data_IF_253832412787
#
_entry.id   IF_253832412787
#
_cell.length_a   1.000
_cell.length_b   1.000
_cell.length_c   1.000
_cell.angle_alpha   90.00
_cell.angle_beta   90.00
_cell.angle_gamma   90.00
#
_symmetry.space_group_name_H-M   'P 1'
#
loop_
_entity.id
_entity.type
_entity.pdbx_description
1 polymer ?
#
# COMPACT_ATOMS: atom_id res chain seq x y z
N UNK A 1 10.27 -34.82 11.87
CA UNK A 1 9.71 -32.75 11.62
C UNK A 1 8.43 -33.50 11.66
N UNK A 2 7.60 -32.15 12.50
CA UNK A 2 5.91 -32.24 12.46
C UNK A 2 5.26 -31.81 11.55
N UNK A 3 4.60 -32.49 10.66
CA UNK A 3 4.27 -31.91 9.12
C UNK A 3 2.90 -30.95 9.73
N UNK A 4 3.18 -29.35 9.71
CA UNK A 4 2.19 -28.79 10.21
C UNK A 4 0.68 -28.84 8.63
N UNK A 5 -0.20 -29.03 8.97
CA UNK A 5 -1.71 -29.21 8.25
C UNK A 5 -1.88 -28.19 7.84
N UNK A 6 -2.13 -27.96 6.23
CA UNK A 6 -2.55 -26.94 5.61
C UNK A 6 -3.60 -25.89 6.17
N UNK A 7 -3.51 -24.91 6.40
CA UNK A 7 -4.27 -23.23 6.43
C UNK A 7 -5.59 -23.93 5.41
N UNK A 8 -7.04 -24.04 6.38
CA UNK A 8 -8.20 -23.97 5.51
C UNK A 8 -7.80 -22.64 4.68
N UNK A 9 -8.73 -23.48 3.31
CA UNK A 9 -8.21 -22.34 2.30
C UNK A 9 -9.68 -21.55 2.33
N UNK A 10 -9.33 -20.46 2.59
CA UNK A 10 -10.79 -19.44 3.02
C UNK A 10 -11.71 -18.99 1.52
N UNK A 11 -12.94 -19.68 1.55
CA UNK A 11 -13.46 -19.46 0.41
C UNK A 11 -13.79 -17.65 -0.15
N UNK A 12 -13.70 -17.62 -1.23
CA UNK A 12 -13.67 -15.99 -1.75
C UNK A 12 -14.91 -15.41 -1.09
N UNK A 13 -14.89 -14.11 -0.54
CA UNK A 13 -16.09 -13.40 0.04
C UNK A 13 -17.33 -13.24 -1.02
N UNK A 14 -18.21 -12.94 -0.48
CA UNK A 14 -19.89 -13.09 -0.88
C UNK A 14 -20.17 -11.06 -1.45
N UNK A 15 -19.79 -10.78 -2.76
CA UNK A 15 -19.50 -8.84 -2.28
C UNK A 15 -21.15 -8.59 -2.78
N UNK A 16 -22.06 -9.91 -2.59
CA UNK A 16 -23.47 -8.95 -2.97
C UNK A 16 -24.22 -8.91 -1.69
N UNK A 17 -23.51 -9.39 -0.59
CA UNK A 17 -23.95 -9.43 0.73
C UNK A 17 -23.42 -8.14 1.82
N UNK A 18 -22.57 -7.90 1.17
CA UNK A 18 -21.50 -6.56 2.20
C UNK A 18 -20.83 -5.58 1.10
N UNK A 19 -21.68 -4.83 0.21
CA UNK A 19 -21.21 -4.18 -0.79
C UNK A 19 -20.56 -2.79 -0.81
N UNK A 20 -20.31 -2.29 1.12
CA UNK A 20 -20.01 -0.79 1.66
C UNK A 20 -18.72 -1.02 2.04
N UNK A 21 -18.27 -2.40 2.77
CA UNK A 21 -17.39 -2.18 4.03
C UNK A 21 -16.38 -3.08 4.10
N UNK A 22 -16.48 -4.42 3.35
CA UNK A 22 -15.68 -5.90 3.70
C UNK A 22 -14.78 -6.41 2.24
N UNK A 23 -14.01 -5.64 2.15
CA UNK A 23 -12.60 -5.61 1.67
C UNK A 23 -11.61 -6.08 2.63
N UNK A 24 -11.70 -6.85 3.38
CA UNK A 24 -10.90 -7.34 4.93
C UNK A 24 -10.32 -8.32 4.47
N UNK A 25 -10.83 -9.11 3.24
CA UNK A 25 -10.01 -10.56 2.48
C UNK A 25 -9.09 -10.12 1.44
N UNK A 26 -8.24 -11.07 1.02
CA UNK A 26 -6.99 -10.66 -0.04
C UNK A 26 -7.95 -11.29 -1.27
N UNK A 27 -7.97 -9.91 -2.37
CA UNK A 27 -8.30 -10.15 -3.00
C UNK A 27 -7.39 -11.22 -4.41
N UNK A 28 -7.39 -11.72 -5.36
CA UNK A 28 -6.70 -12.16 -6.40
C UNK A 28 -7.22 -12.46 -7.89
N UNK A 29 -6.32 -12.40 -8.31
CA UNK A 29 -6.34 -12.26 -9.48
C UNK A 29 -6.04 -13.39 -10.23
N UNK A 30 -6.00 -14.25 -11.41
CA UNK A 30 -5.39 -15.46 -12.00
C UNK A 30 -5.49 -15.49 -13.57
N UNK A 31 -4.58 -16.07 -14.03
CA UNK A 31 -5.15 -16.13 -15.72
C UNK A 31 -5.85 -17.07 -15.55
N UNK A 32 -6.71 -16.71 -16.63
CA UNK A 32 -7.85 -17.80 -17.64
C UNK A 32 -7.41 -19.13 -18.21
N UNK A 33 -7.27 -20.57 -18.00
CA UNK A 33 -6.73 -21.56 -18.37
C UNK A 33 -7.07 -21.27 -19.87
N UNK A 34 -8.09 -20.74 -19.93
CA UNK A 34 -8.45 -21.02 -21.86
C UNK A 34 -8.09 -19.46 -22.38
N UNK A 35 -7.50 -18.93 -21.93
CA UNK A 35 -6.35 -17.46 -22.28
C UNK A 35 -5.94 -18.05 -23.66
N UNK A 36 -6.09 -17.30 -25.04
CA UNK A 36 -5.20 -17.05 -26.07
C UNK A 36 -3.84 -16.78 -25.91
N UNK A 37 -3.80 -15.97 -24.76
CA UNK A 37 -2.05 -15.54 -24.37
C UNK A 37 -1.45 -16.15 -23.88
N UNK A 38 -1.85 -17.07 -23.24
CA UNK A 38 -1.10 -18.74 -22.73
C UNK A 38 0.17 -18.93 -23.23
N UNK A 39 0.30 -19.31 -24.60
CA UNK A 39 1.38 -19.66 -25.36
C UNK A 39 2.56 -18.84 -25.95
N UNK A 40 2.04 -17.26 -25.30
CA UNK A 40 2.88 -16.38 -25.17
C UNK A 40 3.83 -15.81 -23.86
N UNK A 41 3.33 -16.55 -23.48
CA UNK A 41 4.12 -16.50 -21.99
C UNK A 41 4.98 -17.87 -21.13
N UNK A 42 5.75 -17.46 -20.69
CA UNK A 42 6.74 -18.13 -19.99
C UNK A 42 6.48 -18.24 -17.94
N UNK A 43 6.48 -19.50 -18.09
CA UNK A 43 6.29 -19.56 -16.54
C UNK A 43 7.40 -19.67 -15.44
N UNK A 44 7.33 -19.79 -14.56
CA UNK A 44 8.61 -20.27 -13.46
C UNK A 44 8.27 -21.63 -13.20
N UNK A 45 9.07 -22.58 -13.12
CA UNK A 45 8.77 -24.01 -12.57
C UNK A 45 8.22 -24.06 -11.22
N UNK A 46 6.75 -25.19 -11.56
CA UNK A 46 6.07 -25.09 -10.39
C UNK A 46 4.77 -24.36 -10.05
N UNK A 47 4.71 -23.34 -11.25
CA UNK A 47 3.58 -22.16 -11.44
C UNK A 47 2.11 -22.85 -12.20
N UNK A 48 0.75 -22.93 -11.14
CA UNK A 48 0.01 -23.56 -11.64
C UNK A 48 -0.99 -22.39 -12.11
N UNK A 49 -1.23 -22.26 -13.56
CA UNK A 49 -2.57 -21.10 -13.97
C UNK A 49 -3.36 -21.44 -13.40
N UNK A 50 -3.91 -22.32 -12.91
CA UNK A 50 -5.42 -22.44 -12.01
C UNK A 50 -5.28 -21.83 -10.54
N UNK A 51 -4.40 -21.74 -10.16
CA UNK A 51 -3.84 -21.56 -8.70
C UNK A 51 -3.01 -20.49 -8.12
N UNK A 52 -1.97 -20.37 -9.04
CA UNK A 52 -0.84 -19.18 -8.63
C UNK A 52 -1.71 -17.45 -8.46
N UNK A 53 -1.76 -16.93 -8.09
CA UNK A 53 -2.54 -15.86 -8.05
C UNK A 53 -1.17 -14.42 -8.99
N UNK A 54 -1.84 -13.92 -10.25
CA UNK A 54 -0.97 -12.92 -10.90
C UNK A 54 -0.51 -11.44 -9.57
N UNK A 55 -1.95 -11.44 -9.54
CA UNK A 55 -1.79 -9.83 -9.04
C UNK A 55 -2.94 -10.35 -7.47
N UNK A 56 -2.80 -9.38 -6.17
CA UNK A 56 -3.42 -9.58 -5.05
C UNK A 56 -3.61 -7.96 -4.26
N UNK A 57 -5.09 -7.86 -4.15
CA UNK A 57 -5.13 -6.54 -3.54
C UNK A 57 -5.65 -7.00 -1.53
N UNK A 58 -4.95 -5.98 -0.99
CA UNK A 58 -5.12 -5.79 0.18
C UNK A 58 -5.56 -4.62 0.84
N UNK A 59 -6.34 -4.47 1.70
CA UNK A 59 -6.75 -3.43 2.54
C UNK A 59 -5.92 -3.77 3.54
N UNK A 60 -5.11 -2.51 3.81
CA UNK A 60 -3.99 -2.22 4.40
C UNK A 60 -4.06 -0.75 4.97
N UNK A 61 -4.65 0.13 5.85
CA UNK A 61 -5.17 1.33 5.63
C UNK A 61 -3.89 2.20 6.40
N UNK A 62 -2.77 2.02 7.78
CA UNK A 62 -2.03 2.49 8.82
C UNK A 62 -0.32 1.54 8.51
N UNK A 63 -0.85 0.33 7.76
CA UNK A 63 0.28 -0.31 7.52
C UNK A 63 1.26 -1.21 8.91
N UNK A 64 0.70 -1.07 10.20
CA UNK A 64 0.43 -1.41 11.02
C UNK A 64 -0.89 -1.40 11.22
N UNK A 65 -0.47 -3.08 12.71
CA UNK A 65 -1.63 -3.27 13.09
C UNK A 65 -2.18 -1.66 14.39
N UNK A 66 -3.22 -1.40 14.65
CA UNK A 66 -3.30 -0.51 15.93
C UNK A 66 -2.75 -0.93 17.37
N UNK A 67 -2.62 -2.57 17.66
CA UNK A 67 -2.11 -2.57 18.56
C UNK A 67 -0.79 -2.50 18.12
N UNK A 68 0.42 -2.92 17.38
CA UNK A 68 1.65 -2.32 17.70
C UNK A 68 1.79 -0.85 17.29
N UNK A 69 0.84 0.02 16.65
CA UNK A 69 0.82 1.18 16.94
C UNK A 69 0.61 1.76 18.43
N UNK A 70 -0.08 1.33 19.29
CA UNK A 70 -0.42 1.37 20.41
C UNK A 70 1.21 0.93 21.39
N UNK A 71 1.71 -0.29 20.67
CA UNK A 71 2.56 -0.22 21.57
C UNK A 71 3.87 0.09 21.49
N UNK A 72 3.78 0.64 19.69
CA UNK A 72 5.08 1.83 19.31
C UNK A 72 5.05 3.40 20.16
N UNK A 73 3.71 3.44 20.08
CA UNK A 73 3.33 4.82 20.82
C UNK A 73 4.00 5.06 22.73
N UNK A 74 3.20 4.17 22.64
CA UNK A 74 3.83 4.20 24.58
C UNK A 74 4.94 3.92 24.92
N UNK A 75 5.86 3.03 23.93
CA UNK A 75 7.57 3.52 24.02
C UNK A 75 8.03 4.24 23.98
N UNK A 76 7.59 5.22 22.83
CA UNK A 76 7.88 6.05 22.39
C UNK A 76 7.68 7.40 23.01
N UNK A 77 6.03 7.72 23.65
CA UNK A 77 6.33 8.79 24.21
C UNK A 77 4.99 8.18 25.62
N UNK A 78 5.66 7.72 26.54
CA UNK A 78 5.47 7.08 27.55
C UNK A 78 4.70 8.36 28.64
N UNK A 79 5.41 9.44 28.41
CA UNK A 79 4.52 10.79 29.23
C UNK A 79 3.52 11.24 29.01
N UNK A 80 3.01 10.61 27.71
CA UNK A 80 1.30 11.26 27.58
C UNK A 80 0.58 10.07 27.82
N UNK A 81 0.91 9.37 28.79
CA UNK A 81 0.32 7.87 29.47
C UNK A 81 0.27 8.45 30.77
N UNK A 82 1.50 8.89 31.46
CA UNK A 82 1.89 9.21 32.99
C UNK A 82 0.90 9.90 34.04
N UNK A 83 0.20 10.69 33.05
CA UNK A 83 -0.65 12.20 33.25
C UNK A 83 -1.88 11.72 33.82
N UNK A 84 -3.07 11.43 34.95
CA UNK A 84 -3.98 11.16 35.43
C UNK A 84 -4.94 11.53 34.61
N UNK A 85 -4.82 11.32 32.97
CA UNK A 85 -6.15 11.32 31.79
C UNK A 85 -5.89 9.72 31.25
N UNK A 86 -7.06 9.37 31.25
CA UNK A 86 -7.18 8.55 29.99
C UNK A 86 -6.48 8.80 28.92
N UNK A 87 -5.47 8.78 28.41
CA UNK A 87 -5.11 9.03 27.05
C UNK A 87 -5.42 7.63 26.36
N UNK A 88 -5.75 7.70 24.96
CA UNK A 88 -6.28 6.65 24.11
C UNK A 88 -5.80 7.39 22.90
N UNK A 89 -5.11 6.45 21.95
CA UNK A 89 -4.37 6.88 21.09
C UNK A 89 -5.20 7.07 19.92
N UNK A 90 -6.10 5.91 19.77
CA UNK A 90 -7.08 6.01 18.97
C UNK A 90 -8.77 6.63 18.87
N UNK A 91 -9.23 6.73 18.03
CA UNK A 91 -10.84 6.71 18.80
C UNK A 91 -11.52 5.73 17.81
N UNK A 92 -12.74 5.49 17.87
CA UNK A 92 -14.02 4.09 18.05
C UNK A 92 -13.49 4.59 15.96
N UNK A 93 -13.18 4.98 15.45
CA UNK A 93 -13.30 5.33 14.17
C UNK A 93 -12.64 3.99 13.32
N UNK A 94 -13.71 3.66 12.18
CA UNK A 94 -12.97 1.74 12.19
C UNK A 94 -12.11 1.93 10.49
N UNK A 95 -11.19 1.48 10.96
CA UNK A 95 -10.16 1.03 9.94
C UNK A 95 -9.53 0.05 9.64
N UNK A 96 -8.88 -0.58 8.46
CA UNK A 96 -8.46 -1.73 8.76
C UNK A 96 -7.08 -2.07 8.74
N UNK A 97 -6.20 -2.18 9.93
CA UNK A 97 -4.65 -2.29 10.34
C UNK A 97 -4.60 -3.30 10.44
N UNK A 98 -3.64 -3.79 9.99
CA UNK A 98 -2.82 -5.38 10.06
C UNK A 98 -1.53 -4.94 10.53
N UNK A 99 -0.49 -6.29 11.13
CA UNK A 99 0.77 -6.39 10.91
C UNK A 99 1.28 -6.68 9.64
N UNK A 100 2.49 -5.80 9.50
CA UNK A 100 3.39 -6.13 8.47
C UNK A 100 3.94 -7.69 8.41
N UNK A 101 3.53 -9.07 9.14
CA UNK A 101 3.70 -10.19 8.99
C UNK A 101 2.17 -10.83 8.85
N UNK A 102 1.12 -10.52 8.55
CA UNK A 102 0.04 -10.61 7.87
C UNK A 102 0.35 -10.15 6.23
N UNK A 103 0.41 -9.33 5.77
CA UNK A 103 0.45 -8.98 4.44
C UNK A 103 2.14 -9.14 3.77
N UNK A 104 2.99 -9.43 4.15
CA UNK A 104 4.31 -9.24 4.21
C UNK A 104 4.58 -10.92 3.61
N UNK A 105 4.08 -10.92 5.43
CA UNK A 105 5.06 -12.48 5.32
C UNK A 105 3.81 -13.89 5.21
N UNK A 106 3.17 -13.69 5.51
CA UNK A 106 2.15 -14.34 5.28
C UNK A 106 1.26 -14.72 4.02
N UNK A 107 1.53 -13.16 2.91
CA UNK A 107 0.49 -13.14 1.69
C UNK A 107 2.24 -12.97 0.59
N UNK A 108 2.66 -11.92 0.96
CA UNK A 108 4.03 -10.92 -0.09
C UNK A 108 4.99 -12.21 -0.79
N UNK A 109 5.65 -12.82 0.85
CA UNK A 109 6.80 -13.77 0.33
C UNK A 109 6.08 -14.73 0.18
N UNK A 110 5.27 -15.69 0.16
CA UNK A 110 4.49 -16.51 -0.41
C UNK A 110 5.04 -17.26 -1.85
N UNK A 111 5.68 -18.66 -1.46
CA UNK A 111 6.66 -19.50 -2.62
C UNK A 111 5.26 -20.17 -3.95
N UNK A 112 6.05 -20.43 -4.23
CA UNK A 112 4.72 -21.18 -5.46
C UNK A 112 4.82 -22.76 -4.99
N UNK A 113 3.13 -23.22 -5.15
CA UNK A 113 2.73 -22.56 -6.53
C UNK A 113 1.09 -21.52 -5.39
N UNK A 114 1.71 -21.16 -4.23
CA UNK A 114 0.78 -19.97 -3.39
C UNK A 114 0.85 -18.85 -3.58
N UNK A 115 2.04 -18.05 -4.01
CA UNK A 115 2.37 -17.31 -4.88
C UNK A 115 3.96 -17.18 -5.60
N UNK A 116 3.91 -15.91 -5.96
CA UNK A 116 5.59 -15.44 -6.92
C UNK A 116 5.78 -14.22 -7.09
N UNK A 117 5.30 -13.02 -5.99
CA UNK A 117 4.80 -11.87 -6.10
C UNK A 117 6.46 -10.76 -6.56
N UNK A 118 6.55 -10.34 -7.04
CA UNK A 118 7.89 -9.76 -7.57
C UNK A 118 7.52 -8.31 -7.02
N UNK A 119 7.20 -7.68 -6.55
CA UNK A 119 6.16 -6.18 -6.33
C UNK A 119 5.35 -6.34 -5.41
N UNK A 120 5.91 -5.52 -3.87
CA UNK A 120 4.37 -5.18 -3.64
C UNK A 120 4.15 -3.37 -3.45
N UNK A 121 3.16 -2.93 -3.53
CA UNK A 121 2.31 -1.83 -3.93
C UNK A 121 1.84 -1.22 -2.69
N UNK A 122 2.36 -0.45 -1.96
CA UNK A 122 1.72 -0.04 -0.80
C UNK A 122 2.14 1.80 -0.93
N UNK A 123 0.49 2.49 -0.32
CA UNK A 123 0.24 3.68 -0.66
C UNK A 123 -0.36 3.70 1.02
N UNK A 124 -0.18 4.87 2.20
CA UNK A 124 -1.07 5.30 2.98
C UNK A 124 -0.71 6.70 3.34
N UNK A 125 -1.87 7.28 4.33
CA UNK A 125 -1.74 8.96 5.01
C UNK A 125 -3.30 9.14 5.18
N UNK A 126 -4.33 8.52 3.93
CA UNK A 126 -5.13 8.57 4.16
C UNK A 126 -6.34 8.79 5.89
N UNK A 127 -5.98 7.18 6.22
CA UNK A 127 -6.48 7.29 7.29
C UNK A 127 -5.34 8.07 8.83
N UNK A 128 -4.34 8.30 8.72
CA UNK A 128 -3.53 9.06 9.38
C UNK A 128 -4.34 10.25 9.58
N UNK A 129 -5.33 10.88 10.52
CA UNK A 129 -6.10 11.55 10.70
C UNK A 129 -6.30 11.77 12.36
N UNK A 130 -6.55 13.20 12.65
CA UNK A 130 -6.92 13.55 13.90
C UNK A 130 -7.86 12.69 14.52
N UNK A 131 -9.03 12.75 13.58
CA UNK A 131 -10.04 11.73 13.83
C UNK A 131 -9.96 10.52 14.44
N UNK A 132 -8.84 10.02 13.67
CA UNK A 132 -8.55 8.15 13.85
C UNK A 132 -7.60 8.19 15.04
N UNK A 133 -6.66 9.35 14.82
CA UNK A 133 -5.61 8.92 15.94
C UNK A 133 -5.98 9.94 16.94
N UNK A 134 -6.83 10.22 17.55
CA UNK A 134 -7.94 11.19 18.52
C UNK A 134 -6.55 11.66 19.55
N UNK A 135 -6.00 10.59 19.81
CA UNK A 135 -4.99 11.28 21.33
C UNK A 135 -4.16 12.59 20.62
N UNK A 136 -3.52 12.95 19.80
CA UNK A 136 -2.76 14.24 18.88
C UNK A 136 -4.03 15.41 18.60
N UNK A 137 -3.84 16.36 19.52
CA UNK A 137 -4.40 17.69 18.99
C UNK A 137 -3.88 17.94 17.93
N UNK A 138 -2.25 18.09 17.17
CA UNK A 138 -2.15 18.80 15.91
C UNK A 138 -1.83 17.38 15.21
N UNK A 139 -1.95 17.68 13.86
CA UNK A 139 -1.44 17.15 12.81
C UNK A 139 0.10 16.56 12.91
N UNK A 140 0.52 17.99 13.05
CA UNK A 140 2.45 18.29 13.47
C UNK A 140 2.89 17.01 13.80
N UNK A 141 2.33 16.64 15.04
CA UNK A 141 2.38 15.65 16.42
C UNK A 141 2.01 14.25 15.63
N UNK A 142 1.12 14.06 14.74
CA UNK A 142 0.74 12.92 14.25
C UNK A 142 1.77 12.49 12.95
N UNK A 143 2.35 13.33 12.04
CA UNK A 143 3.21 13.26 11.27
C UNK A 143 4.38 12.75 12.03
N UNK A 144 5.06 13.61 13.18
CA UNK A 144 6.02 12.83 14.36
C UNK A 144 5.66 11.73 13.98
N UNK A 145 4.91 11.05 14.79
CA UNK A 145 4.31 9.84 15.20
C UNK A 145 4.22 9.07 13.62
N UNK A 146 4.11 9.23 13.01
CA UNK A 146 3.96 8.65 11.36
C UNK A 146 5.40 8.28 10.66
N UNK A 147 5.97 9.24 11.11
CA UNK A 147 7.56 8.93 11.19
C UNK A 147 8.19 7.67 11.46
N UNK A 148 7.99 7.72 13.34
CA UNK A 148 8.54 6.75 14.05
C UNK A 148 7.42 5.47 13.22
N UNK A 149 6.14 5.35 13.46
CA UNK A 149 5.41 4.41 12.33
C UNK A 149 6.24 3.66 11.35
N UNK A 150 6.34 4.43 10.43
CA UNK A 150 7.02 4.43 8.93
C UNK A 150 8.22 3.57 9.36
N UNK A 151 9.20 4.41 10.15
CA UNK A 151 11.06 3.66 10.47
C UNK A 151 10.42 2.18 10.96
N UNK A 152 9.58 1.59 11.86
CA UNK A 152 9.18 0.81 12.66
C UNK A 152 8.94 -0.31 11.27
N UNK A 153 8.13 0.16 10.62
CA UNK A 153 7.14 -0.77 9.32
C UNK A 153 8.41 -0.93 7.87
N UNK A 154 9.48 0.16 7.54
CA UNK A 154 10.22 -0.38 6.29
C UNK A 154 11.37 -0.86 7.19
N UNK A 155 11.57 -0.85 8.52
CA UNK A 155 12.50 -2.16 9.35
C UNK A 155 12.54 -3.06 9.21
N UNK A 156 10.81 -3.68 9.77
CA UNK A 156 10.51 -4.95 9.37
C UNK A 156 10.13 -5.49 8.22
N UNK A 157 9.83 -4.91 7.27
CA UNK A 157 9.64 -5.04 6.05
C UNK A 157 11.07 -5.42 5.34
N UNK A 158 12.16 -4.69 4.96
CA UNK A 158 13.37 -4.84 4.96
C UNK A 158 14.31 -5.96 6.07
N UNK A 159 13.67 -6.14 6.98
CA UNK A 159 14.28 -8.05 7.39
C UNK A 159 13.64 -8.89 7.06
N UNK A 160 12.32 -8.67 6.49
CA UNK A 160 11.50 -9.90 5.75
C UNK A 160 12.44 -10.06 4.67
N UNK A 161 12.17 -9.01 3.75
CA UNK A 161 12.66 -9.30 2.75
C UNK A 161 14.28 -9.82 2.23
N UNK A 162 14.83 -9.36 3.55
CA UNK A 162 16.66 -9.81 3.45
C UNK A 162 16.62 -11.44 3.98
N UNK A 163 15.41 -12.33 4.34
CA UNK A 163 15.84 -13.28 4.77
C UNK A 163 14.65 -13.96 3.74
N UNK A 164 13.75 -13.19 2.70
CA UNK A 164 13.42 -14.02 1.94
C UNK A 164 14.44 -14.76 0.17
N UNK A 165 14.07 -15.68 0.14
CA UNK A 165 15.02 -16.39 -0.77
C UNK A 165 14.72 -15.69 -2.30
N UNK A 166 13.55 -14.82 -2.35
CA UNK A 166 13.30 -14.35 -3.80
C UNK A 166 12.27 -14.54 -4.60
N UNK A 167 11.77 -14.34 -5.57
CA UNK A 167 10.77 -14.70 -6.86
C UNK A 167 11.39 -15.56 -7.76
N UNK A 168 10.83 -16.83 -8.17
CA UNK A 168 11.48 -17.64 -9.14
C UNK A 168 10.85 -16.76 -10.64
N UNK A 169 12.29 -16.75 -11.34
CA UNK A 169 11.80 -16.46 -12.71
C UNK A 169 11.76 -17.98 -13.84
N UNK A 170 11.17 -17.27 -15.01
CA UNK A 170 10.87 -18.70 -16.09
C UNK A 170 12.47 -19.95 -16.25
N UNK A 171 13.42 -18.41 -16.38
CA UNK A 171 14.89 -20.26 -16.51
C UNK A 171 14.87 -20.58 -14.51
N UNK A 172 14.30 -20.73 -13.96
CA UNK A 172 14.58 -21.02 -12.59
C UNK A 172 15.58 -19.96 -11.60
N UNK A 173 16.12 -18.92 -12.58
CA UNK A 173 17.03 -18.14 -11.55
C UNK A 173 16.00 -17.37 -10.66
N UNK A 174 16.44 -16.89 -9.75
CA UNK A 174 16.19 -16.04 -8.59
C UNK A 174 16.05 -14.62 -8.71
N UNK A 175 14.73 -13.61 -7.93
CA UNK A 175 15.95 -12.97 -7.90
C UNK A 175 15.11 -11.79 -6.91
N UNK A 176 15.30 -10.59 -6.20
CA UNK A 176 15.00 -9.84 -4.82
C UNK A 176 13.45 -9.38 -5.42
N UNK A 177 12.68 -9.46 -4.15
CA UNK A 177 11.46 -9.01 -4.10
C UNK A 177 11.57 -7.62 -4.04
N UNK A 178 11.04 -6.34 -4.94
CA UNK A 178 10.97 -5.05 -4.12
C UNK A 178 9.57 -4.58 -4.02
N UNK A 179 9.61 -3.45 -2.46
CA UNK A 179 8.43 -2.75 -2.27
C UNK A 179 8.81 -1.87 -3.03
N UNK A 180 7.26 -1.16 -3.35
CA UNK A 180 7.30 0.35 -3.91
C UNK A 180 6.11 1.04 -2.74
N UNK A 181 6.63 1.68 -2.25
CA UNK A 181 5.63 2.92 -1.42
C UNK A 181 5.23 3.84 -2.46
N UNK A 182 4.45 4.06 -3.55
CA UNK A 182 3.84 4.76 -3.82
C UNK A 182 3.29 6.21 -3.11
N UNK A 183 3.78 7.49 -3.52
CA UNK A 183 3.14 8.16 -2.92
C UNK A 183 1.41 8.58 -2.42
N UNK A 184 0.91 9.17 -1.53
CA UNK A 184 -0.45 9.16 -1.37
C UNK A 184 -1.10 10.20 -2.46
N UNK A 185 -2.28 10.18 -2.72
CA UNK A 185 -2.69 11.05 -3.40
C UNK A 185 -3.70 11.56 -2.67
N UNK A 186 -3.66 13.11 -2.08
CA UNK A 186 -5.33 13.73 -1.33
C UNK A 186 -6.60 13.53 -2.18
N UNK A 187 -7.39 14.27 -2.14
CA UNK A 187 -8.57 14.28 -2.69
C UNK A 187 -8.19 15.57 -3.21
N UNK A 188 -9.16 16.21 -4.05
CA UNK A 188 -9.68 17.52 -4.68
C UNK A 188 -11.06 18.41 -4.17
N UNK A 189 -10.86 19.22 -3.14
CA UNK A 189 -12.50 20.30 -3.12
C UNK A 189 -12.51 20.18 -3.72
N UNK A 190 -14.14 20.35 -3.74
CA UNK A 190 -15.18 21.05 -5.09
C UNK A 190 -14.63 20.67 -6.35
N UNK A 191 -14.13 19.28 -6.77
CA UNK A 191 -13.78 18.83 -7.76
C UNK A 191 -15.00 18.60 -8.96
N UNK A 192 -16.20 18.73 -8.22
CA UNK A 192 -17.50 18.89 -9.10
C UNK A 192 -17.40 20.20 -9.89
N UNK A 193 -16.68 20.83 -9.75
CA UNK A 193 -16.47 22.57 -10.51
C UNK A 193 -15.68 22.51 -11.28
N UNK A 194 -14.74 21.39 -11.64
CA UNK A 194 -13.45 20.85 -12.86
C UNK A 194 -14.44 20.04 -13.61
N UNK A 195 -13.82 20.45 -14.56
CA UNK A 195 -14.39 19.89 -16.05
C UNK A 195 -13.05 19.21 -17.32
N UNK A 196 -11.73 19.59 -16.69
CA UNK A 196 -10.53 19.42 -17.26
C UNK A 196 -9.58 19.31 -16.71
N UNK A 197 -7.90 18.91 -16.90
CA UNK A 197 -7.06 18.86 -16.03
C UNK A 197 -6.94 20.25 -15.89
N UNK A 198 -6.02 20.28 -14.90
CA UNK A 198 -5.65 22.01 -14.81
C UNK A 198 -3.96 22.10 -14.48
N UNK A 199 -3.85 23.29 -15.03
CA UNK A 199 -1.98 23.41 -15.26
C UNK A 199 -1.28 23.64 -14.11
N UNK A 200 -1.95 24.23 -13.34
CA UNK A 200 -1.38 24.08 -11.97
C UNK A 200 -2.29 23.25 -10.26
N UNK A 201 -1.38 22.72 -9.49
CA UNK A 201 -2.30 22.37 -8.10
C UNK A 201 -2.88 23.06 -7.74
N UNK A 202 -4.76 23.41 -7.71
CA UNK A 202 -5.68 23.87 -7.07
C UNK A 202 -4.82 23.54 -5.16
N UNK A 203 -4.83 24.99 -4.77
CA UNK A 203 -4.70 24.86 -3.23
C UNK A 203 -5.65 24.72 -2.65
N UNK A 204 -5.97 23.97 -1.32
CA UNK A 204 -6.60 23.20 -0.23
C UNK A 204 -6.63 24.52 0.49
N UNK A 205 -8.51 24.34 0.40
CA UNK A 205 -8.80 25.63 0.70
C UNK A 205 -9.67 25.36 2.34
N UNK A 206 -10.41 24.11 2.54
CA UNK A 206 -10.98 23.47 3.42
C UNK A 206 -9.92 22.40 4.43
N UNK A 207 -9.26 22.24 3.87
CA UNK A 207 -8.20 20.78 4.48
C UNK A 207 -8.64 20.10 4.58
N UNK A 208 -10.18 19.27 4.25
CA UNK A 208 -10.86 17.91 4.41
C UNK A 208 -10.24 17.01 5.24
N UNK A 209 -10.73 16.57 6.03
CA UNK A 209 -9.41 15.42 7.07
C UNK A 209 -8.23 15.93 7.76
N UNK A 210 -6.86 15.75 6.18
CA UNK A 210 -6.36 15.97 6.63
C UNK A 210 -4.97 16.07 5.02
N UNK A 211 -6.18 16.36 3.99
CA UNK A 211 -5.64 16.16 2.57
C UNK A 211 -4.90 17.19 2.46
N UNK A 212 -4.29 18.63 3.07
CA UNK A 212 -3.74 19.52 2.48
C UNK A 212 -2.39 19.19 3.68
N UNK A 213 -2.29 18.40 4.56
CA UNK A 213 -1.35 17.75 5.28
C UNK A 213 -0.33 16.58 4.25
N UNK A 214 -1.21 16.02 3.30
CA UNK A 214 -0.54 14.48 2.81
C UNK A 214 0.76 14.85 2.52
N UNK A 215 1.14 16.17 1.61
CA UNK A 215 2.46 16.26 0.81
C UNK A 215 3.67 15.89 2.38
N UNK A 216 3.19 16.27 3.60
CA UNK A 216 4.06 16.03 4.88
C UNK A 216 4.32 14.54 5.00
N UNK A 217 3.08 13.84 4.86
CA UNK A 217 3.12 12.54 4.61
C UNK A 217 4.17 11.84 3.54
N UNK A 218 4.19 12.07 2.61
CA UNK A 218 4.73 11.96 1.45
C UNK A 218 6.43 11.98 1.88
N UNK A 219 6.42 13.26 2.19
CA UNK A 219 8.03 13.59 2.53
C UNK A 219 8.35 12.64 3.50
N UNK A 220 7.61 12.11 4.86
CA UNK A 220 8.91 11.02 5.76
C UNK A 220 8.96 10.05 4.42
N UNK A 221 8.06 9.47 4.21
CA UNK A 221 8.69 8.30 3.62
C UNK A 221 9.94 8.58 2.61
N UNK A 222 9.85 9.82 1.60
CA UNK A 222 10.89 10.32 0.87
C UNK A 222 12.03 10.43 1.29
N UNK A 223 12.19 10.93 2.69
CA UNK A 223 13.21 11.07 3.43
C UNK A 223 13.76 9.88 4.20
N UNK A 224 12.72 8.99 5.00
CA UNK A 224 12.93 7.53 4.88
C UNK A 224 13.79 6.78 4.08
N UNK A 225 13.50 6.72 2.98
CA UNK A 225 14.20 6.22 1.87
C UNK A 225 14.81 6.44 1.17
N UNK A 226 15.34 7.74 1.16
CA UNK A 226 16.90 8.37 0.32
C UNK A 226 18.05 8.26 1.27
N UNK A 227 17.48 7.08 1.98
CA UNK A 227 19.11 6.62 2.79
C UNK A 227 18.94 5.74 2.54
N UNK A 228 20.04 4.58 2.30
CA UNK A 228 20.66 3.43 1.29
C UNK A 228 20.25 2.39 2.91
N UNK A 229 19.91 2.68 3.93
CA UNK A 229 19.20 1.15 4.93
C UNK A 229 18.04 0.28 4.83
N UNK A 230 17.41 1.21 3.23
CA UNK A 230 16.39 0.06 3.32
C UNK A 230 16.37 0.05 1.90
N UNK A 231 16.97 -0.79 0.99
CA UNK A 231 17.59 -1.58 -0.22
C UNK A 231 16.99 -1.90 -1.05
N UNK A 232 15.67 -2.77 -0.55
CA UNK A 232 14.71 -3.14 -1.01
C UNK A 232 12.95 -2.41 -1.22
N UNK A 233 12.99 -1.56 -0.65
CA UNK A 233 11.75 -0.42 -0.50
C UNK A 233 12.17 0.91 -0.75
N UNK A 234 11.44 1.08 -2.01
CA UNK A 234 11.55 2.28 -3.31
C UNK A 234 10.67 3.34 -2.82
N UNK A 235 10.67 4.63 -2.79
CA UNK A 235 9.39 5.91 -2.90
C UNK A 235 9.16 5.90 -3.98
N UNK A 236 7.93 6.51 -4.53
CA UNK A 236 7.73 6.76 -5.83
C UNK A 236 6.63 8.00 -6.07
N UNK A 237 7.45 9.02 -6.30
CA UNK A 237 6.66 10.24 -6.03
C UNK A 237 5.39 10.60 -7.24
N UNK A 238 4.60 9.62 -7.78
CA UNK A 238 3.59 9.46 -8.59
C UNK A 238 2.44 10.36 -8.40
N UNK A 239 2.32 11.22 -7.50
CA UNK A 239 1.07 11.71 -7.07
C UNK A 239 0.81 13.14 -7.81
N UNK A 240 2.06 13.79 -8.09
CA UNK A 240 1.71 15.37 -8.90
C UNK A 240 0.74 14.80 -9.84
N UNK A 241 1.11 14.54 -10.84
CA UNK A 241 0.07 13.91 -12.21
C UNK A 241 -1.47 13.98 -11.46
N UNK A 242 -1.79 12.96 -10.79
CA UNK A 242 -3.19 13.39 -10.58
C UNK A 242 -3.55 14.21 -9.54
N UNK A 243 -2.82 14.97 -9.23
CA UNK A 243 -2.86 16.24 -8.28
C UNK A 243 -3.86 17.29 -9.24
N UNK A 244 -2.72 17.23 -10.30
CA UNK A 244 -3.74 18.31 -11.50
C UNK A 244 -5.36 17.59 -12.21
N UNK A 245 -5.97 16.63 -11.56
CA UNK A 245 -7.06 15.91 -12.56
C UNK A 245 -7.94 16.47 -11.30
N UNK A 246 -8.35 17.14 -10.79
CA UNK A 246 -9.95 17.19 -10.57
C UNK A 246 -10.89 17.00 -11.01
N UNK A 247 -10.94 16.95 -12.11
CA UNK A 247 -11.69 16.40 -12.84
C UNK A 247 -11.83 14.94 -13.31
N UNK A 248 -11.00 14.29 -13.04
CA UNK A 248 -10.94 12.44 -13.10
C UNK A 248 -11.79 11.94 -11.73
N UNK A 249 -12.45 12.59 -11.08
CA UNK A 249 -12.99 12.38 -10.14
C UNK A 249 -14.70 11.98 -10.03
N UNK A 250 -15.18 10.68 -9.36
CA UNK A 250 -16.63 10.14 -9.83
C UNK A 250 -17.57 11.29 -9.07
N UNK A 251 -18.77 11.03 -9.65
CA UNK A 251 -19.97 12.00 -9.33
C UNK A 251 -20.45 11.94 -7.40
N UNK A 252 -20.14 12.92 -7.11
CA UNK A 252 -20.07 12.67 -5.33
C UNK A 252 -19.04 12.66 -4.73
N UNK A 253 -18.03 12.42 -5.40
CA UNK A 253 -16.95 11.59 -4.69
C UNK A 253 -15.10 12.17 -4.80
N UNK A 254 -14.82 12.89 -4.19
CA UNK A 254 -13.65 14.00 -4.71
C UNK A 254 -12.30 13.06 -3.83
N UNK A 255 -12.48 12.20 -3.47
CA UNK A 255 -11.02 11.32 -2.43
C UNK A 255 -11.06 10.44 -4.46
N UNK A 256 -12.01 9.61 -4.69
CA UNK A 256 -11.59 8.67 -5.62
C UNK A 256 -11.83 9.06 -7.13
N UNK A 257 -10.76 8.25 -8.08
CA UNK A 257 -10.45 8.40 -9.39
C UNK A 257 -11.22 7.38 -9.90
N UNK A 258 -11.77 7.89 -11.35
CA UNK A 258 -12.31 6.71 -12.15
C UNK A 258 -11.60 6.05 -12.94
N UNK A 259 -12.04 5.23 -13.31
CA UNK A 259 -11.27 4.18 -14.63
C UNK A 259 -11.25 4.83 -15.71
N UNK A 260 -10.51 5.21 -16.40
CA UNK A 260 -10.75 5.73 -18.27
C UNK A 260 -10.45 7.00 -18.00
N UNK A 261 -10.15 7.86 -16.36
CA UNK A 261 -9.71 9.28 -16.46
C UNK A 261 -8.81 9.58 -17.06
N UNK A 262 -7.49 8.01 -16.96
CA UNK A 262 -5.93 8.31 -17.91
C UNK A 262 -5.26 8.21 -16.52
N UNK A 263 -5.89 8.80 -15.05
CA UNK A 263 -4.90 8.76 -14.29
C UNK A 263 -4.47 7.16 -13.02
N UNK A 264 -5.47 6.53 -13.26
CA UNK A 264 -4.86 5.20 -13.00
C UNK A 264 -4.31 4.49 -13.76
N UNK A 265 -4.51 4.28 -15.23
CA UNK A 265 -3.97 3.88 -16.58
C UNK A 265 -2.39 5.05 -16.28
N UNK A 266 -2.73 5.66 -16.24
CA UNK A 266 -1.03 6.16 -16.41
C UNK A 266 -0.03 5.81 -14.92
N UNK A 267 -0.44 6.07 -13.89
CA UNK A 267 -0.10 4.97 -12.55
C UNK A 267 0.65 3.86 -13.38
N UNK A 268 -0.68 3.00 -13.22
CA UNK A 268 -0.41 1.43 -13.87
C UNK A 268 0.73 1.67 -14.76
N UNK A 269 0.78 2.14 -16.18
CA UNK A 269 1.99 2.23 -16.95
C UNK A 269 3.32 2.76 -16.09
N UNK A 270 3.56 3.87 -15.72
CA UNK A 270 4.55 3.95 -14.62
C UNK A 270 5.09 3.07 -14.00
N UNK A 271 3.86 2.26 -13.05
CA UNK A 271 4.35 1.21 -12.06
C UNK A 271 5.21 -0.14 -12.80
N UNK A 272 4.70 0.12 -13.72
CA UNK A 272 4.94 -1.50 -14.60
C UNK A 272 6.23 -0.86 -15.25
N UNK A 273 6.58 0.43 -15.70
CA UNK A 273 7.81 0.47 -16.33
C UNK A 273 9.28 0.63 -15.01
N UNK A 274 8.85 1.34 -14.28
CA UNK A 274 9.53 1.52 -13.24
C UNK A 274 9.83 -0.05 -12.47
N UNK A 275 9.34 -0.53 -12.08
CA UNK A 275 9.20 -2.26 -11.62
C UNK A 275 10.46 -3.28 -12.66
N UNK A 276 9.83 -2.88 -14.10
CA UNK A 276 10.69 -3.61 -15.03
C UNK A 276 11.31 -3.49 -15.59
N UNK A 277 11.55 -2.06 -15.83
CA UNK A 277 13.20 -1.48 -15.81
C UNK A 277 14.05 -0.99 -15.02
N UNK A 278 13.63 -0.28 -14.47
CA UNK A 278 14.25 0.48 -13.32
C UNK A 278 15.12 -0.56 -11.83
N UNK A 279 13.89 -1.38 -11.56
CA UNK A 279 14.00 -1.95 -10.68
C UNK A 279 14.80 -3.14 -10.72
N UNK A 280 14.08 -3.64 -12.69
CA UNK A 280 14.43 -4.76 -12.62
C UNK A 280 15.55 -5.02 -13.54
N UNK A 281 16.39 -4.42 -13.77
CA UNK A 281 17.47 -4.73 -13.86
C UNK A 281 17.90 -5.20 -15.56
N UNK A 282 17.01 -4.27 -16.48
CA UNK A 282 16.76 -4.99 -17.73
C UNK A 282 17.46 -3.49 -18.13
N UNK A 283 19.03 -4.04 -18.26
CA UNK A 283 19.57 -3.04 -18.70
C UNK A 283 19.27 -2.44 -20.47
N UNK A 284 18.99 -1.64 -20.93
CA UNK A 284 18.20 -1.52 -22.38
C UNK A 284 19.34 -2.12 -23.17
N UNK A 285 19.03 -3.08 -24.24
CA UNK A 285 19.52 -3.08 -25.48
C UNK A 285 19.62 -2.20 -26.13
#
# INVERSE_FOLDING_TARGET
MPVIPPRPRHPPPDYVQNPYFDRAWPQHMYLNPSSPVLPTLQFPPGFNISTTPLITFRRVDLLLSTTELEILHREKHPEMYEEEGNFTLFSDEAVWSLSPTTYIEDLFLLPLPYGNYANLIVSTAGHWTTSMFSGYATIDGLISFFAEAMHAWATHTQLALSHDSGVLLPGGQKKNRNVLVRAYLPGHEDCHTHRSPTAQIPPMKWNWYNWGSIPEFNHVFQDLLANHSYPNIHFLPIDRPARLRPDAHATGDCLHIIAGAGVLEGWTEYVWHYTTWFLGGVEGE
#
